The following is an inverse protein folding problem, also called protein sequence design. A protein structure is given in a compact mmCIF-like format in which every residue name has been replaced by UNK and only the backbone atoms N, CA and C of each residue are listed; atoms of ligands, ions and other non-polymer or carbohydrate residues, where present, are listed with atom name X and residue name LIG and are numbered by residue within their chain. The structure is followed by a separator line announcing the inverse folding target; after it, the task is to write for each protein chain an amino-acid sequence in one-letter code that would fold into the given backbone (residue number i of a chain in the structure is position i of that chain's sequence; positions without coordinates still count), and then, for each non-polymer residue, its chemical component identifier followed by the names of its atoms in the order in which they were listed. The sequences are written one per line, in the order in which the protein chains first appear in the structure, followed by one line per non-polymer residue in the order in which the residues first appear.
data_IF_498277760541
#
_entry.id   IF_498277760541
#
_cell.length_a   1.000
_cell.length_b   1.000
_cell.length_c   1.000
_cell.angle_alpha   90.00
_cell.angle_beta   90.00
_cell.angle_gamma   90.00
#
_symmetry.space_group_name_H-M   'P 1'
#
loop_
_entity.id
_entity.type
_entity.pdbx_description
1 polymer ?
#
# COMPACT_ATOMS: atom_id res chain seq x y z
N UNK A 1 67.70 41.15 2.27
CA UNK A 1 67.91 40.16 1.45
C UNK A 1 67.72 38.91 2.86
N UNK A 2 67.14 38.06 2.38
CA UNK A 2 67.46 36.62 1.75
C UNK A 2 68.61 36.00 2.45
N UNK A 3 68.15 34.81 3.45
CA UNK A 3 67.82 33.56 3.12
C UNK A 3 67.30 32.12 4.24
N UNK A 4 66.66 31.71 3.88
CA UNK A 4 66.50 29.89 4.49
C UNK A 4 66.74 29.52 6.09
N UNK A 5 66.38 28.45 6.54
CA UNK A 5 66.07 27.26 6.09
C UNK A 5 65.09 26.73 7.08
N UNK A 6 63.94 25.85 6.08
CA UNK A 6 62.87 25.25 6.18
C UNK A 6 62.92 24.05 7.63
N UNK A 7 61.53 24.23 7.71
CA UNK A 7 61.09 23.56 8.90
C UNK A 7 60.97 21.93 8.83
N UNK A 8 61.14 21.08 9.43
CA UNK A 8 60.58 19.57 9.82
C UNK A 8 59.97 18.99 8.73
N UNK A 9 60.55 17.96 7.82
CA UNK A 9 59.31 16.61 7.26
C UNK A 9 58.87 16.14 8.91
N UNK A 10 57.51 16.20 8.46
CA UNK A 10 56.73 15.34 9.02
C UNK A 10 55.30 14.57 7.94
N UNK A 11 56.13 13.32 7.34
CA UNK A 11 55.36 12.57 6.63
C UNK A 11 53.98 11.96 7.09
N UNK A 12 52.83 13.10 6.43
CA UNK A 12 51.72 12.31 6.96
C UNK A 12 50.89 11.66 5.86
N UNK A 13 51.05 10.77 6.82
CA UNK A 13 50.23 9.32 6.14
C UNK A 13 48.89 9.91 5.38
N UNK A 14 48.76 9.15 4.06
CA UNK A 14 47.75 9.30 3.38
C UNK A 14 46.82 8.37 3.97
N UNK A 15 45.59 8.76 4.78
CA UNK A 15 44.54 7.86 5.05
C UNK A 15 43.75 7.78 3.31
N UNK A 16 43.66 6.40 2.79
CA UNK A 16 42.86 6.11 1.78
C UNK A 16 40.85 6.48 2.35
N UNK A 17 40.68 7.10 1.59
CA UNK A 17 39.31 7.54 1.71
C UNK A 17 37.94 6.79 2.31
N UNK A 18 37.58 6.88 2.92
CA UNK A 18 35.99 6.24 3.44
C UNK A 18 35.18 6.47 2.38
N UNK A 19 35.34 5.96 1.24
CA UNK A 19 33.67 6.28 0.57
C UNK A 19 32.45 6.45 1.79
N UNK A 20 32.03 7.27 2.02
CA UNK A 20 30.69 7.22 2.50
C UNK A 20 30.22 7.14 1.71
N UNK A 21 29.07 5.93 1.72
CA UNK A 21 28.03 5.81 1.30
C UNK A 21 27.27 6.62 1.10
N UNK A 22 26.75 7.45 0.65
CA UNK A 22 25.21 8.28 1.04
C UNK A 22 24.09 7.79 1.38
N UNK A 23 24.15 7.59 2.62
CA UNK A 23 22.89 6.59 3.55
C UNK A 23 22.14 8.18 3.76
N UNK A 24 21.24 8.03 2.40
CA UNK A 24 20.01 9.10 2.60
C UNK A 24 20.01 8.46 4.25
N UNK A 25 19.79 10.15 4.70
CA UNK A 25 19.14 9.91 5.87
C UNK A 25 17.78 9.54 6.10
N UNK A 26 17.47 8.10 6.77
CA UNK A 26 15.92 7.93 6.59
C UNK A 26 14.80 9.08 7.24
N UNK A 27 14.60 9.77 5.84
CA UNK A 27 13.35 10.57 6.28
C UNK A 27 12.54 10.51 7.24
N UNK A 28 12.54 11.20 8.63
CA UNK A 28 12.20 10.86 9.88
C UNK A 28 10.09 10.69 8.90
N UNK A 29 9.30 10.06 9.92
CA UNK A 29 8.07 10.29 9.49
C UNK A 29 7.32 11.83 9.78
N UNK A 30 6.76 12.59 8.84
CA UNK A 30 5.98 13.69 9.39
C UNK A 30 5.47 13.75 9.88
N UNK A 31 4.99 14.07 11.17
CA UNK A 31 3.51 13.43 12.27
C UNK A 31 2.35 14.43 11.68
N UNK A 32 2.58 15.41 10.49
CA UNK A 32 1.47 15.95 10.35
C UNK A 32 0.07 15.53 9.47
N UNK A 33 0.93 14.07 9.11
CA UNK A 33 -0.40 13.56 8.75
C UNK A 33 -1.33 12.92 9.54
N UNK A 34 -2.32 12.90 9.47
CA UNK A 34 -3.77 12.38 10.40
C UNK A 34 -4.00 11.06 10.04
N UNK A 35 -4.29 10.61 10.71
CA UNK A 35 -4.78 8.85 10.66
C UNK A 35 -5.54 8.84 9.31
N UNK A 36 -6.48 9.99 9.21
CA UNK A 36 -7.85 10.07 8.08
C UNK A 36 -7.33 9.94 6.31
N UNK A 37 -6.43 10.83 6.23
CA UNK A 37 -5.38 11.39 5.11
C UNK A 37 -5.12 9.70 4.62
N UNK A 38 -4.33 9.22 5.17
CA UNK A 38 -3.51 8.05 4.81
C UNK A 38 -4.54 6.92 4.36
N UNK A 39 -6.18 7.34 5.33
CA UNK A 39 -7.16 5.81 5.04
C UNK A 39 -8.01 6.16 3.83
N UNK A 40 -7.98 8.14 3.97
CA UNK A 40 -8.59 7.92 2.72
C UNK A 40 -7.65 7.69 1.34
N UNK A 41 -6.34 8.08 1.49
CA UNK A 41 -5.38 7.36 0.54
C UNK A 41 -5.92 5.97 0.05
N UNK A 42 -5.70 5.09 0.94
CA UNK A 42 -5.70 3.78 0.83
C UNK A 42 -7.30 3.24 0.11
N UNK A 43 -8.03 4.00 0.75
CA UNK A 43 -9.45 3.54 -0.02
C UNK A 43 -9.69 4.33 -1.18
N UNK A 44 -8.74 5.02 -1.74
CA UNK A 44 -8.74 5.64 -3.30
C UNK A 44 -8.24 4.30 -3.70
N UNK A 45 -6.64 4.31 -3.35
CA UNK A 45 -6.36 2.70 -3.83
C UNK A 45 -6.92 1.67 -3.89
N UNK A 46 -7.72 1.10 -3.16
CA UNK A 46 -8.51 0.18 -3.08
C UNK A 46 -9.87 0.55 -4.44
N UNK A 47 -9.92 1.74 -5.03
CA UNK A 47 -10.98 1.60 -5.81
C UNK A 47 -10.41 2.14 -7.17
N UNK A 48 -8.98 2.09 -7.24
CA UNK A 48 -8.44 2.13 -8.48
C UNK A 48 -7.11 1.19 -8.09
N UNK A 49 -7.56 0.01 -8.80
CA UNK A 49 -6.58 -0.95 -8.50
C UNK A 49 -5.71 -1.04 -9.83
N UNK A 50 -5.50 -0.59 -10.89
CA UNK A 50 -4.38 -0.41 -11.78
C UNK A 50 -3.51 0.75 -11.36
N UNK A 51 -4.02 1.55 -10.51
CA UNK A 51 -3.15 3.33 -10.11
C UNK A 51 -2.19 2.06 -8.80
N UNK A 52 -3.03 1.53 -7.96
CA UNK A 52 -2.44 1.19 -6.84
C UNK A 52 -1.38 0.15 -7.14
N UNK A 53 -1.26 -0.78 -8.18
CA UNK A 53 -0.51 -1.26 -8.47
C UNK A 53 0.45 -1.14 -9.11
N UNK A 54 0.89 0.36 -9.63
CA UNK A 54 1.78 1.29 -10.48
C UNK A 54 2.30 1.73 -9.90
N UNK A 55 1.49 1.90 -8.51
CA UNK A 55 1.93 3.09 -7.41
C UNK A 55 2.98 2.54 -6.21
N UNK A 56 2.50 1.42 -5.91
CA UNK A 56 3.17 0.44 -5.28
C UNK A 56 4.92 -0.22 -5.85
N UNK A 57 4.74 -0.83 -7.55
CA UNK A 57 5.90 -0.58 -8.38
C UNK A 57 6.88 0.57 -7.61
N UNK A 58 5.87 1.86 -8.85
CA UNK A 58 6.92 2.55 -8.67
C UNK A 58 6.40 4.25 -7.43
N UNK A 59 6.71 3.97 -6.53
CA UNK A 59 5.58 5.36 -5.39
C UNK A 59 6.28 6.46 -6.03
N UNK A 60 7.38 7.10 -6.93
CA UNK A 60 7.25 8.10 -7.74
C UNK A 60 6.58 8.55 -8.85
N UNK A 61 5.87 7.87 -8.82
CA UNK A 61 4.80 8.14 -10.13
C UNK A 61 4.04 9.49 -9.52
N UNK A 62 3.55 9.00 -8.44
CA UNK A 62 2.86 10.44 -7.74
C UNK A 62 2.85 11.40 -7.96
N UNK A 63 4.53 11.49 -8.18
CA UNK A 63 4.87 12.66 -8.04
C UNK A 63 5.15 13.56 -9.89
N UNK A 64 5.06 12.35 -10.30
CA UNK A 64 4.93 12.66 -11.92
C UNK A 64 3.92 13.57 -12.59
N UNK A 65 4.29 14.84 -12.96
CA UNK A 65 2.53 15.49 -13.57
C UNK A 65 2.28 14.47 -14.77
N UNK A 66 3.04 14.06 -15.74
CA UNK A 66 2.33 13.26 -16.73
C UNK A 66 1.80 11.94 -16.10
N UNK A 67 2.16 11.60 -15.71
CA UNK A 67 1.02 10.30 -14.99
C UNK A 67 0.36 10.70 -14.62
N UNK A 68 0.03 12.23 -13.32
CA UNK A 68 -1.00 12.81 -13.08
C UNK A 68 -2.04 12.98 -13.99
N UNK A 69 -1.75 13.75 -14.93
CA UNK A 69 -2.33 14.05 -15.90
C UNK A 69 -3.06 12.96 -16.36
N UNK A 70 -2.26 11.81 -17.18
CA UNK A 70 -3.31 10.67 -17.49
C UNK A 70 -4.13 10.20 -16.59
N UNK A 71 -4.39 10.21 -15.10
CA UNK A 71 -4.96 9.92 -14.29
C UNK A 71 -5.89 11.05 -13.64
N UNK A 72 -7.14 10.99 -14.38
CA UNK A 72 -7.82 12.63 -13.97
C UNK A 72 -8.40 12.19 -12.03
N UNK A 73 -8.80 10.98 -12.01
CA UNK A 73 -9.08 10.51 -10.70
C UNK A 73 -8.60 10.63 -9.99
N UNK A 74 -6.47 10.28 -10.12
CA UNK A 74 -5.45 10.43 -8.81
C UNK A 74 -5.25 12.00 -8.77
N UNK A 75 -5.82 12.68 -9.88
CA UNK A 75 -5.76 14.29 -9.89
C UNK A 75 -6.64 15.01 -8.78
N UNK A 76 -7.75 14.45 -9.08
CA UNK A 76 -8.94 15.00 -8.34
C UNK A 76 -8.46 14.57 -6.54
N UNK A 77 -8.44 13.55 -6.85
CA UNK A 77 -7.94 13.17 -5.06
C UNK A 77 -7.26 13.95 -4.04
N UNK A 78 -5.34 14.22 -5.18
CA UNK A 78 -4.91 14.86 -4.49
C UNK A 78 -5.30 16.58 -4.63
N UNK A 79 -5.74 17.00 -5.44
CA UNK A 79 -6.78 18.35 -5.48
C UNK A 79 -7.39 18.60 -4.05
N UNK A 80 -8.37 17.43 -3.74
CA UNK A 80 -9.33 17.41 -2.72
C UNK A 80 -8.38 16.93 -1.64
N UNK A 81 -7.42 16.40 -1.12
CA UNK A 81 -6.09 16.11 -0.15
C UNK A 81 -4.82 16.61 -0.26
N UNK A 82 -4.84 17.92 0.22
CA UNK A 82 -3.74 18.59 0.54
C UNK A 82 -3.05 18.40 0.89
N UNK A 83 -3.04 17.68 2.52
CA UNK A 83 -2.60 17.29 3.07
C UNK A 83 -1.33 15.86 2.64
N UNK A 84 -1.85 15.01 2.20
CA UNK A 84 -1.64 13.94 1.62
C UNK A 84 -0.35 14.53 0.17
N UNK A 85 -0.39 15.50 -0.67
CA UNK A 85 0.00 16.56 -1.51
C UNK A 85 1.46 16.20 -1.04
N UNK A 86 1.49 17.09 0.68
CA UNK A 86 2.52 17.82 1.03
C UNK A 86 3.61 16.47 1.08
N UNK A 87 3.22 15.49 1.67
CA UNK A 87 3.78 14.26 2.39
C UNK A 87 4.39 13.35 1.25
N UNK A 88 3.63 13.24 0.16
CA UNK A 88 4.27 12.32 -0.96
C UNK A 88 5.18 12.98 -1.67
N UNK A 89 5.56 14.69 -1.94
CA UNK A 89 6.49 15.77 -2.00
C UNK A 89 7.94 15.38 -1.51
N UNK A 90 8.20 14.56 -0.64
CA UNK A 90 8.63 14.41 0.39
C UNK A 90 9.09 13.25 0.33
N UNK A 91 8.52 12.30 0.86
CA UNK A 91 8.39 10.86 1.36
C UNK A 91 7.62 10.02 0.47
N UNK A 92 7.68 9.72 -0.58
CA UNK A 92 6.68 9.30 -1.55
C UNK A 92 6.41 7.77 -1.28
N UNK A 93 7.58 6.76 -0.43
CA UNK A 93 7.60 5.67 -0.77
C UNK A 93 7.01 4.83 0.93
N UNK A 94 6.90 6.27 1.60
CA UNK A 94 6.86 5.88 2.97
C UNK A 94 5.34 5.62 3.04
N UNK A 95 4.36 7.15 2.57
CA UNK A 95 3.10 7.26 2.28
C UNK A 95 2.20 6.35 1.76
N UNK A 96 2.78 5.25 0.72
CA UNK A 96 2.09 4.39 0.18
C UNK A 96 1.92 2.85 0.91
N UNK A 97 3.22 2.57 1.59
CA UNK A 97 3.73 1.56 2.39
C UNK A 97 2.53 2.05 3.73
N UNK A 98 2.22 3.61 4.14
CA UNK A 98 1.81 3.76 5.55
C UNK A 98 -0.03 3.19 5.45
N UNK A 99 -0.08 3.88 3.90
CA UNK A 99 -2.11 3.57 3.22
C UNK A 99 -1.85 2.03 3.45
N UNK A 100 -1.11 0.97 2.82
CA UNK A 100 -1.18 -0.30 2.83
C UNK A 100 -1.18 -0.74 4.31
N UNK A 101 -0.70 -0.02 5.00
CA UNK A 101 -0.88 -0.70 6.69
C UNK A 101 -2.10 -0.47 7.87
N UNK A 102 -2.81 0.46 6.70
CA UNK A 102 -4.24 0.65 7.72
C UNK A 102 -5.14 -0.32 7.43
N UNK A 103 -4.89 -1.38 6.32
CA UNK A 103 -5.68 -2.52 6.47
C UNK A 103 -5.48 -3.24 7.59
N UNK A 104 -4.67 -3.11 8.43
CA UNK A 104 -4.67 -4.13 9.79
C UNK A 104 -5.77 -3.62 10.68
N UNK A 105 -5.93 -2.44 10.82
CA UNK A 105 -6.92 -1.95 11.37
C UNK A 105 -8.71 -2.27 10.96
N UNK A 106 -8.96 -2.45 9.97
CA UNK A 106 -10.03 -3.25 9.52
C UNK A 106 -10.68 -3.85 11.37
N UNK A 107 -11.97 -3.76 10.99
CA UNK A 107 -12.80 -4.39 11.85
C UNK A 107 -12.21 -5.91 12.54
N UNK A 108 -11.96 -6.65 13.50
CA UNK A 108 -11.15 -7.88 14.13
C UNK A 108 -12.64 -8.68 12.87
N UNK A 109 -12.48 -9.64 12.51
CA UNK A 109 -13.74 -10.31 12.00
C UNK A 109 -13.46 -11.65 12.60
N UNK A 110 -14.79 -12.35 13.50
CA UNK A 110 -14.34 -13.65 14.07
C UNK A 110 -13.60 -14.24 13.24
N UNK A 111 -12.31 -15.14 13.88
CA UNK A 111 -11.39 -15.77 13.15
C UNK A 111 -12.13 -16.83 12.64
N UNK A 112 -13.72 -17.66 13.07
CA UNK A 112 -14.43 -18.60 12.78
C UNK A 112 -15.23 -18.33 11.36
N UNK A 113 -15.19 -16.54 11.00
CA UNK A 113 -16.23 -15.95 9.53
C UNK A 113 -14.75 -16.09 8.34
N UNK A 114 -13.74 -16.04 8.87
CA UNK A 114 -12.72 -16.02 8.23
C UNK A 114 -12.17 -17.02 7.55
N UNK A 115 -12.25 -18.50 8.14
CA UNK A 115 -12.31 -19.90 7.99
C UNK A 115 -13.93 -20.28 7.15
N UNK A 116 -15.00 -20.15 7.65
CA UNK A 116 -15.70 -20.49 6.63
C UNK A 116 -15.62 -19.54 5.46
N UNK A 117 -15.53 -18.67 5.19
CA UNK A 117 -15.36 -17.59 3.64
C UNK A 117 -14.17 -18.80 3.09
N UNK A 118 -12.67 -18.85 3.71
CA UNK A 118 -11.41 -19.44 3.15
C UNK A 118 -12.25 -20.60 2.45
N UNK A 119 -12.91 -21.85 3.18
CA UNK A 119 -13.73 -23.20 2.96
C UNK A 119 -14.49 -22.98 1.92
N UNK A 120 -15.26 -21.70 1.88
CA UNK A 120 -16.03 -21.54 0.80
C UNK A 120 -15.05 -21.36 -0.62
N UNK A 121 -13.76 -20.14 -0.50
CA UNK A 121 -13.03 -20.38 -1.34
C UNK A 121 -12.48 -21.10 -2.00
N UNK A 122 -12.06 -22.59 -1.58
CA UNK A 122 -11.66 -23.65 -1.40
C UNK A 122 -12.63 -24.72 -2.45
N UNK A 123 -14.26 -24.58 -2.28
CA UNK A 123 -14.98 -25.36 -3.00
C UNK A 123 -15.36 -24.28 -4.45
N UNK A 124 -14.89 -23.07 -4.69
CA UNK A 124 -15.27 -22.34 -5.63
C UNK A 124 -13.91 -21.68 -6.30
N UNK A 125 -12.88 -22.45 -6.63
CA UNK A 125 -11.54 -21.81 -7.31
C UNK A 125 -11.68 -20.58 -8.14
N UNK A 126 -13.00 -20.48 -9.30
CA UNK A 126 -13.14 -19.41 -9.77
C UNK A 126 -13.27 -18.34 -9.46
N UNK A 127 -14.35 -18.56 -8.20
CA UNK A 127 -14.29 -17.28 -8.04
C UNK A 127 -13.09 -16.74 -6.49
N UNK A 128 -12.12 -17.69 -5.85
CA UNK A 128 -11.20 -17.37 -5.36
C UNK A 128 -10.15 -16.66 -6.50
N UNK A 129 -10.03 -17.04 -7.72
CA UNK A 129 -8.88 -16.34 -8.39
C UNK A 129 -9.72 -15.24 -8.64
N UNK A 130 -10.92 -15.00 -9.14
CA UNK A 130 -11.44 -13.71 -9.50
C UNK A 130 -11.32 -12.68 -8.27
N UNK A 131 -11.40 -12.94 -7.06
CA UNK A 131 -11.64 -12.12 -5.65
C UNK A 131 -10.06 -12.26 -5.57
N UNK A 132 -9.06 -13.10 -5.80
CA UNK A 132 -7.75 -12.45 -5.62
C UNK A 132 -6.77 -11.51 -6.40
N UNK A 133 -7.57 -11.47 -7.62
CA UNK A 133 -7.16 -10.49 -8.80
C UNK A 133 -8.06 -9.01 -8.48
N UNK A 134 -9.67 -9.17 -8.17
CA UNK A 134 -10.03 -7.85 -8.18
C UNK A 134 -11.33 -8.38 -6.83
N UNK A 135 -10.57 -7.94 -5.32
CA UNK A 135 -11.67 -8.26 -4.18
C UNK A 135 -12.76 -7.37 -4.49
N UNK A 136 -12.83 -6.47 -5.41
CA UNK A 136 -14.27 -5.61 -4.79
C UNK A 136 -15.16 -6.19 -5.91
N UNK A 137 -15.23 -7.37 -6.88
CA UNK A 137 -16.40 -7.78 -7.44
C UNK A 137 -17.51 -8.29 -6.25
N UNK A 138 -17.00 -8.15 -4.72
CA UNK A 138 -17.95 -8.32 -4.35
C UNK A 138 -18.98 -7.53 -3.87
N UNK A 139 -18.85 -6.27 -4.32
CA UNK A 139 -19.68 -4.92 -4.53
C UNK A 139 -20.31 -4.95 -6.16
N UNK A 140 -19.43 -5.89 -7.22
CA UNK A 140 -20.32 -5.71 -8.26
C UNK A 140 -21.66 -6.44 -8.67
N UNK A 141 -22.74 -6.04 -9.08
CA UNK A 141 -23.84 -6.67 -8.96
C UNK A 141 -24.23 -7.42 -10.05
N UNK A 142 -23.90 -7.25 -11.01
CA UNK A 142 -23.18 -8.39 -12.52
C UNK A 142 -22.70 -9.65 -11.81
N UNK A 143 -21.83 -9.36 -11.21
CA UNK A 143 -20.95 -10.73 -10.95
C UNK A 143 -21.40 -11.38 -9.76
N UNK A 144 -22.21 -10.70 -8.42
CA UNK A 144 -23.02 -11.39 -7.83
C UNK A 144 -24.50 -11.83 -8.31
N UNK A 145 -24.60 -11.21 -9.29
CA UNK A 145 -25.55 -12.08 -10.19
C UNK A 145 -25.50 -12.89 -11.13
N UNK A 146 -24.09 -13.18 -11.12
CA UNK A 146 -23.79 -14.43 -12.29
C UNK A 146 -23.13 -15.51 -11.27
N UNK A 147 -23.36 -14.95 -9.94
CA UNK A 147 -22.57 -16.38 -8.40
C UNK A 147 -23.40 -15.94 -7.50
N UNK A 148 -24.35 -17.05 -7.97
CA UNK A 148 -25.49 -17.32 -7.15
C UNK A 148 -25.16 -17.79 -5.97
N UNK A 149 -24.08 -18.97 -6.02
CA UNK A 149 -23.11 -18.87 -4.53
C UNK A 149 -21.96 -18.19 -3.94
N UNK A 150 -21.96 -16.91 -4.41
CA UNK A 150 -21.26 -16.27 -3.35
C UNK A 150 -22.12 -14.75 -3.09
N UNK A 151 -23.26 -15.14 -3.58
CA UNK A 151 -24.70 -14.22 -3.08
C UNK A 151 -24.93 -14.61 -1.91
N UNK A 152 -25.81 -16.00 -1.95
CA UNK A 152 -25.97 -16.68 -0.64
C UNK A 152 -25.35 -16.81 0.48
N UNK A 153 -24.09 -16.93 0.00
CA UNK A 153 -22.47 -17.06 1.37
C UNK A 153 -22.69 -15.91 1.86
N UNK A 154 -22.78 -14.48 0.99
CA UNK A 154 -22.56 -13.22 1.56
C UNK A 154 -23.87 -12.68 1.89
N UNK A 155 -25.24 -13.20 1.48
CA UNK A 155 -26.08 -13.24 2.60
C UNK A 155 -26.63 -13.81 4.13
N UNK A 156 -25.67 -15.15 4.01
CA UNK A 156 -25.76 -16.25 5.36
C UNK A 156 -24.47 -15.69 5.78
N UNK A 157 -23.31 -14.68 5.63
CA UNK A 157 -22.40 -13.91 6.21
C UNK A 157 -22.22 -12.94 6.05
N UNK A 158 -23.06 -11.82 7.00
CA UNK A 158 -23.04 -10.46 6.74
C UNK A 158 -21.80 -9.63 7.81
N UNK A 159 -21.10 -10.85 8.51
CA UNK A 159 -19.63 -10.09 8.57
C UNK A 159 -18.84 -10.26 7.81
N UNK A 160 -18.59 -11.17 7.04
CA UNK A 160 -17.65 -11.16 5.94
C UNK A 160 -18.34 -10.31 4.53
N UNK A 161 -19.58 -10.13 4.93
CA UNK A 161 -19.72 -9.20 3.06
C UNK A 161 -19.12 -7.82 3.83
N UNK A 162 -19.69 -7.42 5.33
CA UNK A 162 -19.54 -6.06 5.60
C UNK A 162 -17.76 -5.11 5.50
N UNK A 163 -17.37 -6.74 5.71
CA UNK A 163 -15.51 -6.65 5.91
C UNK A 163 -15.01 -6.64 4.36
N UNK A 164 -15.58 -7.34 3.37
CA UNK A 164 -14.84 -7.24 2.18
C UNK A 164 -15.58 -6.36 1.68
N UNK A 165 -16.46 -5.71 1.99
CA UNK A 165 -17.01 -4.11 1.42
C UNK A 165 -16.13 -3.21 1.90
N UNK A 166 -16.01 -3.17 3.06
CA UNK A 166 -14.98 -2.13 3.84
C UNK A 166 -13.62 -2.03 3.28
N UNK A 167 -13.01 -3.21 3.50
CA UNK A 167 -11.51 -3.42 3.45
C UNK A 167 -11.28 -4.60 2.68
N UNK A 168 -12.07 -4.70 1.38
CA UNK A 168 -12.00 -5.84 0.13
C UNK A 168 -10.12 -6.21 0.37
N UNK A 169 -9.67 -5.42 -0.06
CA UNK A 169 -8.29 -5.85 0.11
C UNK A 169 -7.37 -6.70 1.13
N UNK A 170 -7.58 -6.11 2.85
CA UNK A 170 -7.02 -6.61 3.82
C UNK A 170 -7.71 -7.48 4.04
N UNK A 171 -8.97 -8.33 3.82
CA UNK A 171 -10.17 -9.31 3.94
C UNK A 171 -8.84 -10.63 3.16
N UNK A 172 -8.92 -10.03 1.62
CA UNK A 172 -8.52 -11.26 1.24
C UNK A 172 -7.33 -11.39 1.44
N UNK A 173 -6.33 -10.30 1.83
CA UNK A 173 -4.65 -10.74 2.55
C UNK A 173 -5.09 -11.47 4.02
N UNK A 174 -6.18 -11.53 4.56
CA UNK A 174 -5.89 -12.27 5.41
C UNK A 174 -6.50 -13.66 5.58
N UNK A 175 -7.39 -14.15 4.46
CA UNK A 175 -7.50 -15.00 3.63
C UNK A 175 -6.43 -15.95 3.08
N UNK A 176 -5.72 -14.74 2.26
CA UNK A 176 -4.48 -15.66 2.03
C UNK A 176 -3.71 -16.47 2.88
N UNK A 177 -3.65 -15.67 3.97
CA UNK A 177 -2.48 -15.67 5.10
C UNK A 177 -2.94 -17.06 6.09
N UNK A 178 -3.66 -17.59 5.96
CA UNK A 178 -4.38 -18.74 6.20
C UNK A 178 -4.77 -19.52 5.84
N UNK A 179 -4.97 -19.42 4.81
CA UNK A 179 -4.66 -20.68 3.33
C UNK A 179 -3.34 -21.13 3.34
N UNK A 180 -2.11 -20.41 3.44
CA UNK A 180 -0.92 -21.14 3.40
C UNK A 180 -0.69 -21.49 5.05
N UNK A 181 -1.46 -21.04 5.91
CA UNK A 181 -0.67 -22.16 7.24
C UNK A 181 -1.39 -23.76 6.96
N UNK A 182 -2.46 -23.89 5.86
CA UNK A 182 -3.01 -25.35 5.99
C UNK A 182 -2.34 -25.71 4.82
N UNK A 183 -1.38 -25.15 4.60
CA UNK A 183 -0.33 -26.05 3.42
C UNK A 183 0.72 -26.87 4.17
#
# INVERSE_FOLDING_TARGET
MKLLILGLLAVTLAIPGAMAVNASPAQKPNPDITRRESTNFDRFLDSHPAIDHELRKNPALINNSEYIAKHPELKEFLENHPGVREEIKETPRYFVRRAEKFDNSARDIRHAELVNFDRFLDSHPNIDQDLRKNPRLVDDPNYISQHPELREFLAAHPAVREDLKEHPKAFMQREKKLDKREE
#
